data_IF_940521542223
#
_entry.id   IF_940521542223
#
_cell.length_a   1.000
_cell.length_b   1.000
_cell.length_c   1.000
_cell.angle_alpha   90.00
_cell.angle_beta   90.00
_cell.angle_gamma   90.00
#
_symmetry.space_group_name_H-M   'P 1'
#
loop_
_entity.id
_entity.type
_entity.pdbx_description
1 polymer ?
#
# COMPACT_ATOMS: atom_id res chain seq x y z
N UNK A 1 5.36 25.14 22.14
CA UNK A 1 5.62 24.07 20.59
C UNK A 1 5.57 22.73 21.25
N UNK A 2 4.73 21.82 20.62
CA UNK A 2 4.53 20.44 21.10
C UNK A 2 5.23 20.05 19.81
N UNK A 3 6.55 19.59 19.81
CA UNK A 3 7.21 19.15 19.28
C UNK A 3 7.56 17.17 18.86
N UNK A 4 5.87 17.22 19.90
CA UNK A 4 5.70 15.65 19.28
C UNK A 4 5.76 15.08 18.01
N UNK A 5 6.34 14.76 16.90
CA UNK A 5 6.01 14.10 15.87
C UNK A 5 4.68 13.38 15.32
N UNK A 6 4.10 12.96 16.65
CA UNK A 6 2.67 12.32 16.73
C UNK A 6 1.49 13.08 16.21
N UNK A 7 0.73 12.03 15.21
CA UNK A 7 -0.55 12.13 14.59
C UNK A 7 -1.35 12.65 15.45
N UNK A 8 -2.17 13.84 15.55
CA UNK A 8 -3.70 14.50 16.16
C UNK A 8 -4.49 13.17 15.71
N UNK A 9 -5.18 13.17 16.69
CA UNK A 9 -6.35 12.11 16.13
C UNK A 9 -7.21 12.02 14.61
N UNK A 10 -7.20 13.08 14.33
CA UNK A 10 -7.81 13.09 12.56
C UNK A 10 -7.22 12.79 11.43
N UNK A 11 -5.90 13.09 11.93
CA UNK A 11 -4.86 13.12 10.83
C UNK A 11 -4.55 10.77 11.08
N UNK A 12 -4.19 10.90 12.03
CA UNK A 12 -4.03 8.76 12.58
C UNK A 12 -5.28 8.64 12.15
N UNK A 13 -6.65 8.78 11.86
CA UNK A 13 -7.87 8.62 11.50
C UNK A 13 -7.73 8.26 10.31
N UNK A 14 -7.86 9.55 9.79
CA UNK A 14 -7.31 9.58 8.00
C UNK A 14 -6.40 9.02 7.89
N UNK A 15 -5.13 8.58 8.10
CA UNK A 15 -3.88 7.55 7.22
C UNK A 15 -4.86 5.96 7.61
N UNK A 16 -4.47 6.18 8.69
CA UNK A 16 -5.50 4.38 8.77
C UNK A 16 -6.47 4.15 7.82
N UNK A 17 -7.52 5.14 7.64
CA UNK A 17 -8.59 4.96 6.65
C UNK A 17 -8.14 5.26 5.20
N UNK A 18 -6.75 5.78 4.42
CA UNK A 18 -6.28 6.15 3.84
C UNK A 18 -5.63 4.05 2.90
N UNK A 19 -5.40 3.82 4.47
CA UNK A 19 -4.72 2.53 4.12
C UNK A 19 -5.83 1.27 4.11
N UNK A 20 -6.49 1.16 5.15
CA UNK A 20 -7.85 0.96 4.55
C UNK A 20 -8.91 0.49 3.59
N UNK A 21 -8.75 1.41 3.03
CA UNK A 21 -9.33 1.91 1.47
C UNK A 21 -8.15 1.15 0.39
N UNK A 22 -6.81 1.66 1.06
CA UNK A 22 -5.85 0.83 -0.21
C UNK A 22 -6.75 -0.64 -0.17
N UNK A 23 -6.37 -1.24 1.12
CA UNK A 23 -6.50 -2.79 0.96
C UNK A 23 -7.41 -2.99 0.38
N UNK A 24 -8.82 -2.89 0.67
CA UNK A 24 -10.18 -2.78 0.24
C UNK A 24 -10.35 -3.30 -1.06
N UNK A 25 -10.07 -1.54 -1.77
CA UNK A 25 -9.88 -1.61 -3.05
C UNK A 25 -9.03 -2.27 -4.32
N UNK A 26 -7.89 -2.68 -3.49
CA UNK A 26 -7.45 -3.56 -4.61
C UNK A 26 -7.65 -4.84 -3.86
N UNK A 27 -8.45 -5.77 -3.26
CA UNK A 27 -8.81 -6.87 -3.13
C UNK A 27 -10.19 -7.00 -4.25
N UNK A 28 -10.91 -5.68 -3.99
CA UNK A 28 -12.01 -5.67 -4.58
C UNK A 28 -11.65 -5.53 -5.74
N UNK A 29 -10.70 -4.88 -6.24
CA UNK A 29 -10.46 -4.92 -8.16
C UNK A 29 -11.01 -3.81 -8.50
N UNK A 30 -11.19 -2.32 -7.51
CA UNK A 30 -11.52 -1.34 -7.89
C UNK A 30 -10.56 -0.23 -8.14
N UNK A 31 -9.88 -0.42 -9.36
CA UNK A 31 -8.72 0.16 -9.95
C UNK A 31 -8.77 2.03 -10.15
N UNK A 32 -9.90 1.95 -10.38
CA UNK A 32 -10.40 3.86 -10.63
C UNK A 32 -10.63 3.89 -9.06
N UNK A 33 -11.15 3.74 -8.15
CA UNK A 33 -10.60 4.30 -6.64
C UNK A 33 -9.49 4.39 -6.03
N UNK A 34 -8.88 3.18 -6.34
CA UNK A 34 -7.31 2.70 -5.67
C UNK A 34 -6.34 3.51 -6.32
N UNK A 35 -6.54 3.97 -7.44
CA UNK A 35 -5.66 4.88 -8.20
C UNK A 35 -5.76 5.77 -7.39
N UNK A 36 -6.98 6.68 -7.42
CA UNK A 36 -7.38 7.86 -6.54
C UNK A 36 -6.65 7.92 -5.19
N UNK A 37 -6.26 7.00 -4.14
CA UNK A 37 -5.40 7.37 -2.94
C UNK A 37 -3.95 7.57 -3.38
N UNK A 38 -3.43 7.25 -4.47
CA UNK A 38 -2.03 7.98 -4.98
C UNK A 38 -1.74 9.62 -5.39
N UNK A 39 -1.08 10.26 -5.78
CA UNK A 39 -0.45 11.54 -6.09
C UNK A 39 -0.66 11.15 -7.57
N UNK A 40 -0.41 12.01 -8.37
CA UNK A 40 -0.22 11.55 -9.81
C UNK A 40 1.38 11.34 -10.16
N UNK A 41 2.27 11.69 -9.47
CA UNK A 41 3.40 11.53 -9.37
C UNK A 41 4.24 10.49 -8.57
N UNK A 42 3.14 9.89 -7.99
CA UNK A 42 3.75 9.12 -6.68
C UNK A 42 5.01 8.10 -7.16
N UNK A 43 5.89 7.55 -6.83
CA UNK A 43 6.83 6.63 -6.72
C UNK A 43 6.40 5.58 -6.14
N UNK A 44 6.47 4.22 -6.23
CA UNK A 44 6.27 2.83 -5.80
C UNK A 44 7.37 1.84 -6.03
N UNK A 45 8.34 1.35 -5.01
CA UNK A 45 9.61 0.62 -4.95
C UNK A 45 8.97 -0.74 -4.55
N UNK A 46 8.90 -1.51 -5.55
CA UNK A 46 8.48 -2.77 -4.64
C UNK A 46 9.80 -4.02 -5.35
N UNK A 47 11.36 -3.44 -5.73
CA UNK A 47 12.39 -4.01 -5.71
C UNK A 47 13.03 -4.88 -4.57
N UNK A 48 12.67 -3.90 -3.27
CA UNK A 48 13.34 -4.88 -2.60
C UNK A 48 12.04 -6.00 -2.04
N UNK A 49 10.71 -6.43 -2.54
CA UNK A 49 10.52 -7.63 -2.75
C UNK A 49 10.57 -8.18 -4.28
N UNK A 50 11.25 -8.20 -5.01
CA UNK A 50 11.08 -8.84 -6.48
C UNK A 50 10.57 -8.26 -7.55
N UNK A 51 10.27 -7.19 -6.85
CA UNK A 51 9.66 -6.06 -8.40
C UNK A 51 10.30 -4.93 -8.96
N UNK A 52 9.95 -4.29 -9.14
CA UNK A 52 10.39 -2.98 -9.80
C UNK A 52 9.76 -1.71 -9.26
N UNK A 53 10.89 -0.48 -9.48
CA UNK A 53 10.59 0.71 -9.08
C UNK A 53 9.23 1.62 -10.29
N UNK A 54 8.59 2.12 -9.63
CA UNK A 54 7.68 3.00 -10.81
C UNK A 54 7.46 4.20 -10.37
N UNK A 55 7.32 5.15 -11.24
CA UNK A 55 7.11 6.30 -11.07
C UNK A 55 5.11 6.63 -12.06
N UNK A 56 4.31 7.88 -10.92
CA UNK A 56 3.53 7.69 -11.59
C UNK A 56 2.16 6.78 -11.40
N UNK A 57 1.02 7.51 -10.77
CA UNK A 57 -0.22 6.34 -10.77
C UNK A 57 -0.80 5.57 -11.81
N UNK A 58 -1.44 6.34 -12.97
CA UNK A 58 -1.26 5.73 -14.51
C UNK A 58 -0.21 4.51 -14.41
N UNK A 59 1.12 4.62 -14.35
CA UNK A 59 1.89 3.62 -15.18
C UNK A 59 1.60 2.36 -13.97
N UNK A 60 1.90 2.68 -12.43
CA UNK A 60 1.78 1.88 -11.31
C UNK A 60 0.21 0.69 -11.10
N UNK A 61 -0.77 1.78 -11.59
CA UNK A 61 -2.16 0.92 -11.52
C UNK A 61 -2.25 -0.10 -12.62
N UNK A 62 -1.94 0.27 -14.07
CA UNK A 62 -1.85 -0.35 -15.02
C UNK A 62 -1.01 -1.57 -14.77
N UNK A 63 0.06 -1.29 -14.54
CA UNK A 63 0.91 -2.80 -14.18
C UNK A 63 0.30 -3.79 -12.72
N UNK A 64 -0.41 -3.19 -11.90
CA UNK A 64 -0.83 -4.18 -10.31
C UNK A 64 -2.05 -4.58 -11.37
N UNK A 65 -2.53 -3.63 -11.90
CA UNK A 65 -4.59 -4.70 -12.48
C UNK A 65 -4.18 -5.73 -13.57
N UNK A 66 -3.47 -5.80 -14.23
CA UNK A 66 -2.93 -6.69 -15.00
C UNK A 66 -2.26 -7.48 -14.43
N UNK A 67 -1.12 -7.44 -13.26
CA UNK A 67 -0.70 -8.97 -12.89
C UNK A 67 -1.94 -9.43 -11.44
N UNK A 68 -2.75 -8.40 -11.23
CA UNK A 68 -3.82 -8.84 -10.15
C UNK A 68 -5.22 -8.80 -10.10
N UNK A 69 -5.38 -8.96 -11.71
CA UNK A 69 -7.13 -8.81 -12.20
C UNK A 69 -7.62 -10.08 -12.46
N UNK A 70 -7.23 -10.94 -12.50
CA UNK A 70 -7.99 -12.32 -12.03
C UNK A 70 -7.35 -13.01 -10.90
N UNK A 71 -6.51 -12.49 -10.02
CA UNK A 71 -5.98 -13.33 -8.81
C UNK A 71 -7.44 -13.00 -7.90
N UNK A 72 -7.19 -13.64 -6.65
CA UNK A 72 -7.97 -13.51 -5.42
C UNK A 72 -7.11 -12.98 -4.49
N UNK A 73 -6.97 -11.74 -3.87
CA UNK A 73 -5.95 -11.25 -2.99
C UNK A 73 -6.79 -10.93 -1.62
N UNK A 74 -5.92 -10.68 -0.76
CA UNK A 74 -6.14 -10.43 1.03
C UNK A 74 -5.03 -9.20 1.26
N UNK A 75 -4.99 -8.17 1.65
CA UNK A 75 -3.90 -7.62 1.65
C UNK A 75 -3.99 -6.79 3.25
N UNK A 76 -3.67 -7.32 4.46
CA UNK A 76 -3.36 -6.84 5.81
C UNK A 76 -2.62 -5.93 5.73
N UNK A 77 -3.00 -4.66 6.83
CA UNK A 77 -2.27 -4.18 7.46
C UNK A 77 -2.32 -4.20 9.03
N UNK A 78 -1.61 -3.93 10.21
CA UNK A 78 -1.43 -4.11 11.72
C UNK A 78 -1.43 -2.70 12.21
N UNK A 79 -0.81 -2.97 13.32
CA UNK A 79 -0.67 -1.52 14.00
C UNK A 79 0.05 -0.30 13.70
N UNK A 80 -0.19 0.96 12.92
CA UNK A 80 0.74 1.68 12.18
C UNK A 80 1.97 2.32 12.83
N UNK A 81 2.81 2.52 12.66
CA UNK A 81 3.98 3.66 13.29
C UNK A 81 4.09 5.21 12.65
N UNK A 82 3.14 6.28 12.65
CA UNK A 82 3.13 7.40 12.29
C UNK A 82 3.62 8.28 12.76
N UNK A 83 4.37 9.32 11.97
CA UNK A 83 4.76 10.92 12.07
C UNK A 83 4.20 11.84 11.60
N UNK A 84 4.07 12.76 11.46
CA UNK A 84 3.61 14.16 11.14
C UNK A 84 3.95 15.13 11.19
N UNK A 85 4.70 16.04 10.40
CA UNK A 85 4.47 17.48 9.96
C UNK A 85 4.16 17.99 9.03
N UNK A 86 3.80 18.98 9.76
CA UNK A 86 2.52 19.45 8.61
C UNK A 86 1.52 18.67 7.25
N UNK A 87 2.06 19.06 6.49
CA UNK A 87 1.13 18.10 4.99
C UNK A 87 1.99 16.86 4.98
N UNK A 88 3.27 16.75 5.46
CA UNK A 88 3.87 15.59 5.16
C UNK A 88 3.28 14.19 5.88
N UNK A 89 3.69 13.23 5.71
CA UNK A 89 3.04 11.73 6.90
C UNK A 89 4.30 10.94 6.65
N UNK A 90 5.04 10.13 7.28
CA UNK A 90 5.79 9.54 7.14
C UNK A 90 5.23 7.58 7.78
N UNK A 91 4.90 6.60 7.72
CA UNK A 91 4.20 5.64 7.82
C UNK A 91 4.75 4.18 7.61
N UNK A 92 4.66 3.51 8.55
CA UNK A 92 4.99 2.30 8.26
C UNK A 92 4.07 1.46 9.01
N UNK A 93 3.43 0.53 7.82
CA UNK A 93 2.43 -0.31 8.22
C UNK A 93 3.44 -2.04 8.30
N UNK A 94 3.53 -2.81 9.09
CA UNK A 94 3.41 -4.03 9.02
C UNK A 94 1.92 -4.93 7.71
N UNK A 95 2.47 -5.43 7.44
CA UNK A 95 1.56 -6.43 6.46
C UNK A 95 1.44 -7.33 6.19
N UNK A 96 0.35 -8.51 6.18
CA UNK A 96 0.91 -9.67 5.37
C UNK A 96 -0.36 -9.72 4.36
N UNK A 97 0.19 -10.45 2.57
CA UNK A 97 -0.48 -10.24 2.07
C UNK A 97 -0.87 -11.83 1.78
N UNK A 98 -1.48 -11.92 1.13
CA UNK A 98 -2.59 -13.36 0.66
C UNK A 98 -2.72 -12.85 -1.21
N UNK A 99 -1.68 -13.57 -2.15
CA UNK A 99 -2.31 -13.85 -3.73
C UNK A 99 -2.85 -15.32 -4.34
N UNK A 100 -3.56 -15.84 -4.28
CA UNK A 100 -4.09 -16.62 -5.31
C UNK A 100 -4.27 -16.50 -6.88
N UNK A 101 -3.86 -17.17 -7.49
CA UNK A 101 -3.59 -17.08 -9.12
C UNK A 101 -2.94 -18.28 -9.56
N UNK A 102 -4.20 -19.06 -10.25
CA UNK A 102 -3.66 -20.10 -10.97
C UNK A 102 -3.82 -21.30 -10.09
N UNK A 103 -2.59 -21.82 -10.72
CA UNK A 103 -2.26 -23.13 -9.59
C UNK A 103 -1.59 -22.67 -8.73
N UNK A 104 -1.24 -21.46 -8.40
CA UNK A 104 -0.26 -21.44 -7.43
C UNK A 104 -0.55 -20.34 -5.88
N UNK A 105 0.04 -20.08 -5.06
CA UNK A 105 -0.61 -18.90 -3.55
C UNK A 105 0.63 -18.48 -3.27
N UNK A 106 0.42 -16.94 -3.02
CA UNK A 106 1.82 -16.14 -2.00
C UNK A 106 1.40 -15.88 -1.29
N UNK A 107 1.82 -15.90 0.29
CA UNK A 107 1.94 -15.41 1.66
C UNK A 107 3.16 -14.33 1.61
N UNK A 108 2.91 -13.21 1.78
CA UNK A 108 4.28 -12.57 2.11
C UNK A 108 3.66 -11.82 3.47
N UNK A 109 5.02 -11.77 4.20
CA UNK A 109 4.94 -10.78 5.43
C UNK A 109 5.95 -9.62 5.62
N UNK A 110 5.89 -8.43 5.66
CA UNK A 110 6.86 -7.77 6.10
C UNK A 110 6.15 -6.13 6.45
N UNK A 111 6.61 -5.40 5.43
CA UNK A 111 6.43 -3.84 5.54
C UNK A 111 5.91 -3.14 4.08
N UNK A 112 4.44 -1.64 4.45
CA UNK A 112 4.80 -0.91 3.78
C UNK A 112 5.72 0.25 4.05
N UNK A 113 6.66 0.89 3.43
CA UNK A 113 7.13 2.32 4.34
C UNK A 113 6.41 3.46 3.24
N UNK A 114 5.46 4.11 3.78
CA UNK A 114 4.87 5.38 3.37
C UNK A 114 5.44 7.00 3.19
N UNK A 115 5.49 7.18 2.30
CA UNK A 115 4.86 8.72 2.89
C UNK A 115 3.95 9.36 2.04
N UNK A 116 2.80 9.83 2.59
CA UNK A 116 1.75 10.53 2.25
C UNK A 116 1.69 12.34 2.71
N UNK A 117 1.15 12.41 1.50
CA UNK A 117 0.96 13.80 1.31
C UNK A 117 -0.55 14.76 1.69
N UNK A 118 -0.54 15.60 2.49
CA UNK A 118 -2.35 16.05 2.74
C UNK A 118 -2.52 16.83 1.63
N UNK A 119 -3.56 16.71 0.73
CA UNK A 119 -4.17 17.43 -0.29
C UNK A 119 -5.37 17.76 -0.04
N UNK A 120 -6.24 19.16 -1.07
CA UNK A 120 -7.48 19.41 -0.56
C UNK A 120 -8.34 18.47 -0.76
N UNK A 121 -8.03 17.30 -1.25
CA UNK A 121 -8.98 15.84 -1.29
C UNK A 121 -8.34 14.81 0.25
N UNK A 122 -8.06 15.68 0.53
CA UNK A 122 -7.38 14.64 2.03
C UNK A 122 -5.66 14.20 1.80
N UNK A 123 -5.64 12.85 2.61
CA UNK A 123 -4.18 12.47 2.77
C UNK A 123 -3.81 11.30 1.50
N UNK A 124 -2.82 11.93 0.46
CA UNK A 124 -2.37 10.61 -0.38
C UNK A 124 -1.47 9.99 -0.38
N UNK A 125 -0.78 8.85 -0.94
CA UNK A 125 -0.11 8.19 -1.02
C UNK A 125 1.00 8.51 -2.19
N UNK A 126 2.03 9.73 -1.76
CA UNK A 126 3.21 9.76 -2.26
C UNK A 126 4.53 9.19 -2.75
N UNK A 127 4.56 8.09 -1.96
CA UNK A 127 5.58 7.36 -1.70
C UNK A 127 5.14 5.92 -1.76
N UNK A 128 5.63 4.41 -1.48
CA UNK A 128 5.24 3.47 -0.78
C UNK A 128 6.59 2.70 -1.52
N UNK A 129 7.32 1.91 -0.73
CA UNK A 129 7.88 0.86 -0.46
C UNK A 129 7.86 -0.64 -0.55
N UNK A 130 7.78 -1.16 -0.87
CA UNK A 130 7.15 -2.57 -0.19
C UNK A 130 8.45 -2.97 0.02
N UNK A 131 8.75 -3.90 1.36
CA UNK A 131 9.70 -5.47 1.70
C UNK A 131 9.00 -5.88 2.57
N UNK A 132 9.58 -7.40 1.84
CA UNK A 132 8.92 -8.71 2.13
C UNK A 132 10.22 -9.74 3.21
N UNK A 133 9.81 -10.12 4.12
CA UNK A 133 10.28 -10.46 5.43
C UNK A 133 10.53 -12.11 5.13
N UNK A 134 9.29 -12.79 5.07
CA UNK A 134 8.99 -14.06 4.25
C UNK A 134 8.38 -14.20 3.11
N UNK A 135 8.41 -14.89 2.29
CA UNK A 135 7.91 -15.50 1.03
C UNK A 135 7.30 -16.93 1.09
N UNK A 136 5.98 -17.34 1.28
CA UNK A 136 6.00 -18.59 1.43
C UNK A 136 5.16 -18.70 -0.28
N UNK A 137 5.33 -19.83 -0.57
CA UNK A 137 4.72 -20.17 -2.35
C UNK A 137 4.31 -21.68 -2.03
N UNK A 138 3.32 -21.54 -2.45
CA UNK A 138 2.36 -23.12 -2.50
C UNK A 138 1.84 -23.12 -3.95
N UNK A 139 2.23 -24.61 -4.61
CA UNK A 139 1.69 -24.57 -6.05
C UNK A 139 0.79 -25.79 -5.65
N UNK A 140 -0.68 -25.47 -6.28
CA UNK A 140 -1.36 -27.04 -6.15
C UNK A 140 -1.58 -27.64 -7.30
N UNK A 141 -1.50 -28.77 -7.09
CA UNK A 141 -1.34 -30.26 -7.68
C UNK A 141 -2.72 -30.40 -8.28
N UNK A 142 -3.55 -30.25 -9.45
CA UNK A 142 -4.72 -31.04 -9.84
C UNK A 142 -4.89 -32.16 -9.68
#
# INVERSE_FOLDING_TARGET
MDQSGFPGFADWLALCNLKAAYCRLLDTKDWEAWKALFTKDCVVDTGPSGGILTQGREEFVQLVSRSLGEARTAHQVHSPQIMVEGDLAHVVWAMQDRVIKDDFALTGYGHYHETCVRTREGWRIARQQLTRLIVEMDRFEN
#
